data_IF_503648381332
#
_entry.id   IF_503648381332
#
_cell.length_a   1.000
_cell.length_b   1.000
_cell.length_c   1.000
_cell.angle_alpha   90.00
_cell.angle_beta   90.00
_cell.angle_gamma   90.00
#
_symmetry.space_group_name_H-M   'P 1'
#
loop_
_entity.id
_entity.type
_entity.pdbx_description
1 polymer ?
#
# COMPACT_ATOMS: atom_id res chain seq x y z
N UNK A 1 -27.64 -7.27 2.01
CA UNK A 1 -26.49 -5.90 2.13
C UNK A 1 -25.54 -6.68 2.56
N UNK A 2 -24.36 -6.40 1.51
CA UNK A 2 -22.91 -7.04 1.42
C UNK A 2 -22.60 -6.93 3.23
N UNK A 3 -22.82 -5.82 4.18
CA UNK A 3 -22.16 -5.52 5.31
C UNK A 3 -22.82 -6.61 6.24
N UNK A 4 -24.39 -6.98 6.59
CA UNK A 4 -24.87 -7.68 7.02
C UNK A 4 -24.36 -9.26 6.49
N UNK A 5 -24.30 -9.45 5.26
CA UNK A 5 -24.14 -10.73 4.95
C UNK A 5 -22.28 -11.14 5.23
N UNK A 6 -21.37 -9.89 5.20
CA UNK A 6 -20.28 -10.36 6.50
C UNK A 6 -19.72 -10.38 7.73
N UNK A 7 -21.07 -9.71 8.29
CA UNK A 7 -21.33 -10.29 9.44
C UNK A 7 -21.58 -11.41 9.84
N UNK A 8 -22.74 -12.00 8.86
CA UNK A 8 -23.31 -13.32 9.89
C UNK A 8 -21.88 -14.44 9.15
N UNK A 9 -21.35 -14.08 7.99
CA UNK A 9 -20.07 -15.24 8.11
C UNK A 9 -19.21 -14.93 8.93
N UNK A 10 -18.75 -13.40 9.38
CA UNK A 10 -17.83 -13.64 10.15
C UNK A 10 -18.41 -14.27 11.42
N UNK A 11 -19.20 -14.41 12.13
CA UNK A 11 -20.12 -14.85 13.34
C UNK A 11 -19.58 -16.08 13.52
N UNK A 12 -19.55 -17.08 12.26
CA UNK A 12 -19.23 -18.64 12.07
C UNK A 12 -18.29 -18.43 11.38
N UNK A 13 -16.76 -17.49 11.80
CA UNK A 13 -15.39 -17.71 10.93
C UNK A 13 -14.88 -18.32 12.13
N UNK A 14 -13.64 -18.04 11.66
CA UNK A 14 -12.50 -19.07 11.92
C UNK A 14 -11.27 -18.22 12.43
N UNK A 15 -10.15 -18.96 13.59
CA UNK A 15 -9.19 -17.66 13.55
C UNK A 15 -7.87 -18.54 12.21
N UNK A 16 -7.20 -17.59 12.17
CA UNK A 16 -6.35 -17.75 10.99
C UNK A 16 -5.39 -18.75 11.67
N UNK A 17 -4.72 -19.34 11.42
CA UNK A 17 -3.03 -20.36 12.07
C UNK A 17 -1.81 -19.63 11.47
N UNK A 18 -1.40 -19.03 12.77
CA UNK A 18 -0.08 -18.37 12.46
C UNK A 18 0.85 -18.58 12.24
N UNK A 19 1.44 -17.77 11.26
CA UNK A 19 2.86 -18.76 11.07
C UNK A 19 2.84 -17.58 9.69
N UNK A 20 3.96 -18.49 8.68
CA UNK A 20 4.43 -17.90 7.38
C UNK A 20 3.18 -18.35 6.63
N UNK A 21 2.62 -17.50 5.84
CA UNK A 21 1.74 -17.89 4.93
C UNK A 21 1.69 -17.13 3.44
N UNK A 22 1.14 -18.20 2.89
CA UNK A 22 0.57 -17.75 1.35
C UNK A 22 -0.20 -16.70 1.31
N UNK A 23 -0.98 -15.74 0.90
CA UNK A 23 -2.00 -14.80 0.71
C UNK A 23 -2.30 -14.54 0.13
N UNK A 24 -3.27 -14.07 -0.48
CA UNK A 24 -3.84 -13.21 -1.54
C UNK A 24 -4.07 -11.71 -0.87
N UNK A 25 -3.88 -10.66 -1.17
CA UNK A 25 -4.22 -9.55 -0.56
C UNK A 25 -5.38 -8.98 -1.54
N UNK A 26 -6.45 -8.19 -0.90
CA UNK A 26 -7.12 -7.72 -1.78
C UNK A 26 -6.81 -6.46 -1.88
N UNK A 27 -7.65 -5.36 -2.85
CA UNK A 27 -7.25 -4.08 -3.46
C UNK A 27 -6.54 -3.14 -2.12
N UNK A 28 -8.08 -2.95 -1.48
CA UNK A 28 -7.68 -1.98 -0.17
C UNK A 28 -6.21 -2.82 0.77
N UNK A 29 -6.34 -4.02 0.90
CA UNK A 29 -4.83 -4.44 1.85
C UNK A 29 -3.64 -4.05 1.15
N UNK A 30 -3.42 -3.96 0.06
CA UNK A 30 -2.40 -3.74 -1.32
C UNK A 30 -2.36 -2.18 -1.36
N UNK A 31 -3.79 -1.65 -0.94
CA UNK A 31 -3.59 -0.27 -1.10
C UNK A 31 -3.08 0.52 0.66
N UNK A 32 -3.31 -0.34 1.17
CA UNK A 32 -2.88 0.20 2.77
C UNK A 32 -1.31 -0.01 2.61
N UNK A 33 -1.03 -1.49 2.42
CA UNK A 33 0.63 -1.72 2.40
C UNK A 33 1.55 -0.69 1.69
N UNK A 34 0.88 -0.02 0.30
CA UNK A 34 1.43 0.24 -0.90
C UNK A 34 1.57 2.53 0.16
N UNK A 35 0.49 3.03 0.85
CA UNK A 35 1.00 3.83 1.81
C UNK A 35 1.42 3.84 2.88
N UNK A 36 0.74 2.68 3.82
CA UNK A 36 1.58 3.27 5.30
C UNK A 36 3.04 2.01 4.96
N UNK A 37 3.09 1.24 4.50
CA UNK A 37 4.34 -0.23 4.58
C UNK A 37 5.76 0.36 4.05
N UNK A 38 5.17 0.96 2.62
CA UNK A 38 5.91 1.38 1.48
C UNK A 38 5.85 3.23 2.13
N UNK A 39 4.91 4.06 1.49
CA UNK A 39 4.69 5.34 1.03
C UNK A 39 5.56 5.99 2.19
N UNK A 40 4.91 5.57 3.21
CA UNK A 40 5.69 7.03 4.26
C UNK A 40 7.59 6.64 4.59
N UNK A 41 7.97 5.23 4.19
CA UNK A 41 9.92 5.21 3.61
C UNK A 41 10.30 5.96 2.63
N UNK A 42 9.32 6.29 1.87
CA UNK A 42 10.09 7.15 0.49
C UNK A 42 9.74 8.39 0.58
N UNK A 43 9.18 8.79 1.63
CA UNK A 43 9.27 10.41 2.07
C UNK A 43 10.38 10.96 2.05
N UNK A 44 10.74 12.15 1.60
CA UNK A 44 12.58 12.18 1.17
C UNK A 44 12.88 12.76 2.51
N UNK A 45 12.21 13.57 3.52
CA UNK A 45 11.97 13.75 5.21
C UNK A 45 12.60 12.63 5.98
N UNK A 46 12.01 11.76 5.22
CA UNK A 46 12.27 10.29 6.59
C UNK A 46 13.08 9.57 5.64
N UNK A 47 13.46 9.90 4.38
CA UNK A 47 15.08 9.43 3.89
C UNK A 47 16.08 10.03 4.62
N UNK A 48 16.13 11.05 4.46
CA UNK A 48 16.87 12.03 5.63
C UNK A 48 17.06 12.16 7.20
N UNK A 49 15.80 11.35 7.37
CA UNK A 49 15.80 10.90 9.12
C UNK A 49 16.35 9.16 9.09
N UNK A 50 16.85 8.74 7.70
CA UNK A 50 17.63 7.12 7.74
C UNK A 50 16.11 6.60 7.85
N UNK A 51 15.50 6.52 7.07
CA UNK A 51 14.46 5.60 6.59
C UNK A 51 15.56 4.42 5.90
N UNK A 52 14.85 3.22 5.80
CA UNK A 52 15.42 1.79 5.38
C UNK A 52 15.37 2.66 3.71
N UNK A 53 14.47 3.01 3.00
CA UNK A 53 14.58 3.46 1.83
C UNK A 53 15.86 4.21 1.32
N UNK A 54 16.22 4.91 2.23
CA UNK A 54 17.82 5.57 1.75
C UNK A 54 19.00 4.81 1.14
N UNK A 55 19.60 4.00 1.71
CA UNK A 55 20.54 2.87 1.27
C UNK A 55 20.23 2.30 0.01
N UNK A 56 18.07 2.16 -0.41
CA UNK A 56 17.78 1.24 -1.16
C UNK A 56 17.50 1.96 -2.64
N UNK A 57 18.22 3.55 -2.49
CA UNK A 57 17.79 3.54 -4.14
C UNK A 57 18.63 3.01 -5.13
N UNK A 58 17.76 3.06 -5.78
CA UNK A 58 18.64 2.20 -7.45
C UNK A 58 18.77 0.80 -7.29
N UNK A 59 18.46 -0.21 -5.95
CA UNK A 59 18.04 -1.43 -5.42
C UNK A 59 16.73 -2.11 -5.71
N UNK A 60 16.71 -3.36 -5.86
CA UNK A 60 15.65 -4.41 -5.82
C UNK A 60 14.90 -3.74 -4.51
N UNK A 61 13.89 -3.94 -4.39
CA UNK A 61 12.86 -3.90 -3.31
C UNK A 61 11.72 -4.72 -3.09
N UNK A 62 11.17 -5.08 -4.44
CA UNK A 62 10.72 -6.28 -4.74
C UNK A 62 10.73 -6.93 -6.01
N UNK A 63 9.49 -7.76 -6.31
CA UNK A 63 9.81 -8.42 -7.21
C UNK A 63 9.91 -7.56 -8.39
N UNK A 64 9.84 -8.14 -10.04
CA UNK A 64 9.73 -7.41 -11.08
C UNK A 64 8.25 -6.90 -11.42
N UNK A 65 7.63 -7.62 -10.72
CA UNK A 65 6.14 -7.24 -10.99
C UNK A 65 5.44 -5.92 -9.89
N UNK A 66 6.14 -6.02 -9.22
CA UNK A 66 5.84 -4.49 -8.37
C UNK A 66 6.01 -3.21 -8.75
N UNK A 67 5.00 -2.06 -9.29
CA UNK A 67 5.40 -1.09 -9.85
C UNK A 67 4.43 -0.40 -8.75
N UNK A 68 4.97 0.86 -8.59
CA UNK A 68 4.68 1.78 -7.05
C UNK A 68 4.71 3.31 -7.49
N UNK A 69 3.24 3.68 -7.56
CA UNK A 69 3.42 5.19 -8.12
C UNK A 69 2.70 6.06 -7.05
N UNK A 70 2.86 7.55 -6.61
CA UNK A 70 2.00 8.18 -6.25
C UNK A 70 1.66 8.96 -7.19
N UNK A 71 0.27 8.95 -7.68
CA UNK A 71 -0.28 9.74 -8.85
C UNK A 71 -0.89 11.03 -8.26
N UNK A 72 -0.68 12.05 -8.83
CA UNK A 72 -0.77 13.73 -9.11
C UNK A 72 -2.47 13.89 -8.99
N UNK A 73 -2.74 13.98 -10.14
CA UNK A 73 -4.68 14.42 -11.15
C UNK A 73 -5.20 13.59 -11.53
N UNK A 74 -4.61 11.94 -12.03
CA UNK A 74 -4.73 11.51 -13.28
C UNK A 74 -4.42 10.17 -12.81
N UNK A 75 -5.19 8.76 -12.87
CA UNK A 75 -4.50 7.78 -12.46
C UNK A 75 -4.58 6.52 -14.16
N UNK A 76 -3.87 6.36 -14.05
CA UNK A 76 -4.66 5.53 -15.28
C UNK A 76 -5.44 5.87 -16.66
N UNK A 77 -5.48 6.73 -17.32
CA UNK A 77 -6.18 7.66 -17.89
C UNK A 77 -7.67 7.96 -17.16
N UNK A 78 -7.78 8.32 -15.93
CA UNK A 78 -8.78 8.29 -15.38
C UNK A 78 -8.41 9.29 -14.18
N UNK A 79 -9.50 10.67 -13.65
CA UNK A 79 -9.21 11.04 -12.73
C UNK A 79 -8.96 10.55 -11.15
N UNK A 80 -8.24 11.05 -10.79
CA UNK A 80 -7.43 9.95 -9.83
C UNK A 80 -8.88 10.72 -8.09
N UNK A 81 -9.04 9.48 -7.32
CA UNK A 81 -9.31 9.88 -6.14
C UNK A 81 -9.44 11.52 -5.92
N UNK A 82 -8.20 11.54 -5.10
CA UNK A 82 -7.58 13.03 -4.79
C UNK A 82 -6.86 13.93 -5.98
N UNK A 83 -7.24 14.72 -6.76
CA UNK A 83 -6.56 15.64 -7.96
C UNK A 83 -6.07 16.74 -7.37
N UNK A 84 -4.44 16.33 -7.70
CA UNK A 84 -3.78 17.81 -7.17
C UNK A 84 -2.72 17.95 -8.39
N UNK A 85 -2.86 19.39 -8.65
CA UNK A 85 -2.56 19.83 -10.21
C UNK A 85 -1.60 21.12 -9.21
N UNK A 86 -1.58 21.61 -7.76
CA UNK A 86 -0.41 22.41 -7.66
C UNK A 86 -0.14 22.21 -6.31
N UNK A 87 0.87 21.72 -5.70
CA UNK A 87 1.21 21.87 -4.20
C UNK A 87 1.21 22.96 -3.34
N UNK A 88 0.87 22.95 -2.02
CA UNK A 88 1.08 24.43 -1.36
C UNK A 88 2.77 24.70 -1.22
N UNK A 89 3.21 24.86 -1.76
CA UNK A 89 4.63 25.17 -2.14
C UNK A 89 4.89 26.59 -3.69
N UNK A 90 3.65 25.81 -4.45
CA UNK A 90 3.32 26.45 -5.53
C UNK A 90 4.06 25.38 -6.73
N UNK A 91 4.69 24.00 -6.52
CA UNK A 91 5.33 23.31 -7.56
C UNK A 91 4.06 22.40 -8.39
N UNK A 92 4.15 22.30 -9.82
CA UNK A 92 3.15 21.70 -10.47
C UNK A 92 3.13 20.76 -10.06
N UNK A 93 1.80 19.58 -10.28
CA UNK A 93 2.10 18.58 -9.33
C UNK A 93 2.00 16.96 -10.71
N UNK A 94 2.98 16.33 -10.53
CA UNK A 94 3.40 15.09 -11.21
C UNK A 94 4.02 13.44 -10.61
N UNK A 95 3.26 12.96 -11.28
CA UNK A 95 3.02 11.79 -10.94
C UNK A 95 4.79 11.58 -10.03
N UNK A 96 4.77 10.73 -9.24
CA UNK A 96 5.84 10.40 -8.86
C UNK A 96 6.28 8.97 -8.81
N UNK A 97 7.32 8.31 -9.54
CA UNK A 97 7.64 6.65 -9.83
C UNK A 97 8.25 6.26 -8.76
N UNK A 98 7.86 5.37 -7.62
CA UNK A 98 8.74 5.20 -6.51
C UNK A 98 9.23 3.75 -6.88
N UNK A 99 8.70 2.93 -7.50
CA UNK A 99 9.26 1.87 -7.64
C UNK A 99 9.16 1.18 -9.39
N UNK A 100 9.66 0.69 -9.76
CA UNK A 100 9.51 0.55 -11.09
C UNK A 100 10.06 -1.09 -11.26
N UNK A 101 9.28 -1.83 -11.89
CA UNK A 101 9.82 -3.05 -11.98
C UNK A 101 10.41 -4.06 -11.25
N UNK A 102 10.20 -3.53 -9.86
CA UNK A 102 10.60 -4.06 -8.36
C UNK A 102 12.10 -3.29 -7.89
N UNK A 103 12.30 -2.25 -8.41
CA UNK A 103 13.87 -1.37 -8.51
C UNK A 103 12.96 0.03 -7.41
N UNK A 104 13.49 0.62 -6.60
CA UNK A 104 13.33 1.79 -5.84
C UNK A 104 13.82 3.13 -6.97
N UNK A 105 13.30 3.63 -7.95
CA UNK A 105 13.64 4.54 -8.40
C UNK A 105 13.83 6.09 -8.44
N UNK A 106 12.83 6.25 -6.86
CA UNK A 106 12.40 7.77 -6.58
C UNK A 106 12.50 8.04 -4.86
N UNK A 107 12.18 9.15 -4.62
CA UNK A 107 11.19 9.61 -3.63
C UNK A 107 10.32 10.49 -3.76
N UNK A 108 9.52 10.62 -3.15
CA UNK A 108 8.60 11.62 -2.85
C UNK A 108 9.15 12.98 -2.35
N UNK A 109 9.18 14.67 -2.92
CA UNK A 109 9.68 15.52 -2.71
C UNK A 109 8.86 16.48 -2.56
N UNK A 110 9.05 17.65 -2.02
CA UNK A 110 9.34 19.15 -1.90
C UNK A 110 10.19 19.68 -2.75
N UNK A 111 10.15 20.90 -2.54
CA UNK A 111 11.57 21.57 -3.64
C UNK A 111 12.91 21.23 -2.98
N UNK A 112 13.08 21.55 -1.09
CA UNK A 112 14.37 21.52 -0.35
C UNK A 112 14.53 20.19 -0.51
N UNK A 113 14.06 18.75 -0.45
CA UNK A 113 14.56 17.78 -0.43
C UNK A 113 14.86 17.07 -1.91
N UNK A 114 14.14 18.09 -2.72
CA UNK A 114 14.57 17.65 -4.36
C UNK A 114 15.90 18.40 -4.89
N UNK A 115 16.38 19.47 -4.43
CA UNK A 115 17.46 20.23 -4.01
C UNK A 115 18.82 19.05 -3.55
N UNK A 116 18.33 18.71 -2.54
CA UNK A 116 19.22 17.76 -1.91
C UNK A 116 19.97 16.73 -1.89
N UNK A 117 18.23 15.93 -3.03
CA UNK A 117 19.06 14.65 -3.52
C UNK A 117 19.02 14.78 -5.30
N UNK A 118 18.97 16.10 -5.69
CA UNK A 118 19.40 16.13 -7.39
C UNK A 118 18.40 15.43 -7.79
N UNK A 119 17.33 15.68 -7.42
CA UNK A 119 15.75 15.38 -7.97
C UNK A 119 15.18 16.40 -8.21
N UNK A 120 13.96 16.35 -9.26
CA UNK A 120 12.93 17.15 -9.30
C UNK A 120 11.73 17.45 -8.54
N UNK A 121 11.48 18.08 -7.73
CA UNK A 121 9.93 18.22 -6.96
C UNK A 121 8.87 17.63 -7.89
N UNK A 122 7.89 16.90 -7.29
CA UNK A 122 6.38 16.18 -7.92
C UNK A 122 5.54 17.00 -7.36
N UNK A 123 5.73 18.00 -6.69
CA UNK A 123 3.89 18.46 -6.39
C UNK A 123 3.37 17.86 -4.96
N UNK A 124 4.60 17.35 -4.19
CA UNK A 124 4.04 16.85 -3.21
C UNK A 124 4.08 17.35 -1.75
N UNK A 125 4.42 18.62 -1.79
CA UNK A 125 4.10 19.52 -0.21
C UNK A 125 3.01 19.70 -0.11
N UNK A 126 2.36 19.13 0.90
CA UNK A 126 0.90 19.49 1.26
C UNK A 126 0.70 20.11 2.60
N UNK A 127 0.17 21.00 2.86
CA UNK A 127 -0.49 21.62 4.06
C UNK A 127 -1.69 21.94 4.37
N UNK A 128 -2.29 21.17 5.67
CA UNK A 128 -3.39 20.97 6.29
C UNK A 128 -4.43 22.41 5.87
N UNK A 129 -3.65 23.45 6.58
CA UNK A 129 -4.48 24.72 6.84
C UNK A 129 -3.15 25.64 6.09
N UNK A 130 -3.80 26.81 5.90
CA UNK A 130 -3.08 27.86 5.06
C UNK A 130 -1.86 28.32 6.13
N UNK A 131 -1.63 28.46 7.85
CA UNK A 131 -1.29 28.61 8.53
C UNK A 131 -0.40 27.17 9.23
N UNK A 132 -0.15 26.16 8.07
CA UNK A 132 0.40 25.13 8.24
C UNK A 132 2.19 25.15 7.53
N UNK A 133 2.87 24.00 8.01
CA UNK A 133 3.99 23.84 7.09
C UNK A 133 3.86 23.34 6.06
N UNK A 134 4.12 23.43 4.56
CA UNK A 134 3.77 22.07 3.59
C UNK A 134 4.58 20.87 4.13
N UNK A 135 4.36 20.10 4.38
CA UNK A 135 4.59 18.47 4.39
C UNK A 135 4.89 17.75 3.19
N UNK A 136 5.74 17.02 3.43
CA UNK A 136 5.80 15.93 1.88
C UNK A 136 4.52 15.55 2.52
N UNK A 137 3.64 14.31 1.00
CA UNK A 137 2.34 13.82 1.63
C UNK A 137 2.35 13.27 0.50
N UNK A 138 2.02 12.24 0.85
CA UNK A 138 0.99 11.33 -0.29
C UNK A 138 -0.10 11.74 -1.07
N UNK A 139 -0.31 11.42 -1.88
CA UNK A 139 -1.61 11.80 -2.74
C UNK A 139 -2.70 10.81 -3.03
N UNK A 140 -1.92 10.20 -4.18
CA UNK A 140 -2.91 8.63 -4.69
C UNK A 140 -2.04 8.14 -4.64
N UNK A 141 -1.19 6.97 -3.81
CA UNK A 141 -0.28 6.24 -3.68
C UNK A 141 -1.73 4.67 -4.39
N UNK A 142 -0.52 4.33 -4.98
CA UNK A 142 -0.94 2.93 -5.77
C UNK A 142 0.06 1.70 -6.86
N UNK A 143 -0.10 0.57 -6.12
CA UNK A 143 0.38 -0.97 -6.97
C UNK A 143 -0.17 -0.47 -8.14
N UNK A 144 0.77 -0.58 -9.11
CA UNK A 144 -0.18 -0.67 -10.63
C UNK A 144 -0.46 -1.77 -10.78
N UNK A 145 -1.43 -2.29 -11.79
CA UNK A 145 -2.30 -3.51 -11.63
C UNK A 145 -0.87 -4.35 -12.94
N UNK A 146 -1.30 -5.76 -12.51
CA UNK A 146 -0.88 -6.40 -13.41
C UNK A 146 -1.37 -7.17 -14.47
N UNK A 147 -1.34 -8.53 -14.43
CA UNK A 147 -2.41 -9.38 -15.67
C UNK A 147 -3.08 -10.33 -15.18
N UNK A 148 -3.03 -10.75 -13.73
CA UNK A 148 -3.70 -12.38 -13.32
C UNK A 148 -4.73 -11.96 -12.80
N UNK A 149 -6.03 -12.66 -13.15
CA UNK A 149 -7.55 -12.94 -13.00
C UNK A 149 -7.39 -12.88 -11.28
N UNK A 150 -8.12 -12.22 -10.47
CA UNK A 150 -8.11 -13.14 -9.35
C UNK A 150 -8.44 -14.09 -8.72
N UNK A 151 -9.62 -14.71 -9.33
CA UNK A 151 -9.92 -15.87 -9.20
C UNK A 151 -8.93 -17.40 -9.42
N UNK A 152 -8.23 -16.82 -10.60
CA UNK A 152 -6.58 -17.36 -10.82
C UNK A 152 -5.72 -17.68 -9.74
N UNK A 153 -5.72 -16.47 -9.11
CA UNK A 153 -4.59 -16.22 -7.79
C UNK A 153 -4.94 -17.27 -6.40
N UNK A 154 -6.42 -16.74 -6.57
CA UNK A 154 -6.98 -17.36 -5.42
C UNK A 154 -7.22 -19.44 -5.93
N UNK A 155 -7.33 -19.72 -7.13
CA UNK A 155 -7.27 -21.29 -7.41
C UNK A 155 -5.77 -21.68 -7.30
N UNK A 156 -4.84 -20.77 -7.19
CA UNK A 156 -3.17 -21.30 -7.31
C UNK A 156 -2.80 -21.28 -5.67
N UNK A 157 -3.51 -21.06 -4.96
CA UNK A 157 -3.13 -20.93 -3.84
C UNK A 157 -3.49 -22.65 -2.98
N UNK A 158 -3.22 -23.19 -2.28
CA UNK A 158 -3.08 -24.59 -1.43
C UNK A 158 -4.06 -24.60 -0.52
N UNK A 159 -3.43 -23.32 0.56
CA UNK A 159 -3.50 -23.19 1.70
C UNK A 159 -3.06 -22.07 2.19
N UNK A 160 -3.87 -21.15 2.50
CA UNK A 160 -3.48 -19.60 2.66
C UNK A 160 -4.96 -19.03 3.18
N UNK A 161 -4.59 -17.58 3.13
CA UNK A 161 -5.95 -17.06 2.84
C UNK A 161 -6.07 -15.96 1.87
N UNK A 162 -6.95 -15.29 1.80
CA UNK A 162 -7.26 -14.08 1.06
C UNK A 162 -7.70 -12.56 1.82
N UNK A 163 -7.29 -11.82 1.95
CA UNK A 163 -7.52 -10.93 3.14
C UNK A 163 -8.09 -9.51 2.07
N UNK A 164 -9.05 -9.15 2.95
CA UNK A 164 -9.59 -8.11 2.19
C UNK A 164 -9.86 -6.64 2.74
N UNK A 165 -9.80 -6.58 4.06
CA UNK A 165 -10.32 -5.39 4.69
C UNK A 165 -9.33 -4.99 6.49
N UNK A 166 -8.76 -4.05 6.61
CA UNK A 166 -7.63 -3.67 7.47
C UNK A 166 -8.63 -3.13 8.13
N UNK A 167 -8.68 -2.48 9.36
CA UNK A 167 -9.31 -1.70 10.49
C UNK A 167 -8.31 -0.76 11.06
N UNK A 168 -6.78 -1.21 10.67
CA UNK A 168 -5.96 -0.65 11.73
C UNK A 168 -4.62 -0.40 11.05
N UNK A 169 -3.58 -0.01 11.36
CA UNK A 169 -2.33 -0.44 10.39
C UNK A 169 -1.32 0.64 11.39
N UNK A 170 0.17 -0.02 11.43
CA UNK A 170 1.51 1.02 11.52
C UNK A 170 2.28 0.44 11.04
N UNK A 171 3.05 1.17 10.54
CA UNK A 171 4.35 1.26 9.98
C UNK A 171 5.77 1.71 10.54
N UNK A 172 6.69 1.57 10.56
CA UNK A 172 8.07 2.75 10.79
C UNK A 172 8.96 3.08 10.13
N UNK A 173 9.97 3.47 10.23
CA UNK A 173 10.67 4.51 9.29
C UNK A 173 11.99 2.74 8.67
N UNK A 174 11.85 1.91 9.78
CA UNK A 174 12.59 0.61 9.43
C UNK A 174 12.18 -0.16 8.15
N UNK A 175 10.71 -0.19 7.68
CA UNK A 175 9.91 -0.61 6.85
C UNK A 175 8.88 -1.73 7.63
N UNK A 176 9.12 -1.94 9.02
CA UNK A 176 8.59 -2.60 9.74
C UNK A 176 6.99 -2.72 9.75
N UNK A 177 5.92 -3.61 9.62
CA UNK A 177 4.61 -3.06 9.71
C UNK A 177 3.71 -4.04 10.56
N UNK A 178 2.36 -3.63 10.68
CA UNK A 178 1.61 -4.41 11.46
C UNK A 178 0.16 -4.19 11.12
N UNK A 179 -0.39 -5.00 10.55
CA UNK A 179 -2.05 -4.16 10.15
C UNK A 179 -3.09 -5.21 10.87
N UNK A 180 -4.11 -5.05 11.23
CA UNK A 180 -4.95 -5.82 12.04
C UNK A 180 -5.91 -5.68 10.41
N UNK A 181 -6.35 -7.35 10.06
CA UNK A 181 -7.11 -7.26 9.49
C UNK A 181 -8.66 -8.20 10.09
N UNK A 182 -9.71 -7.55 9.77
CA UNK A 182 -11.35 -7.02 10.12
C UNK A 182 -12.21 -7.75 9.25
N UNK A 183 -11.76 -8.16 7.73
CA UNK A 183 -12.22 -8.92 6.60
C UNK A 183 -11.27 -10.09 5.95
N UNK A 184 -11.39 -11.19 5.82
CA UNK A 184 -11.10 -12.30 5.09
C UNK A 184 -11.23 -13.57 5.30
N UNK A 185 -10.93 -14.40 3.92
CA UNK A 185 -11.16 -15.77 4.11
C UNK A 185 -9.72 -16.72 4.00
N UNK A 186 -10.54 -18.00 4.76
CA UNK A 186 -9.17 -19.06 4.20
C UNK A 186 -9.21 -19.24 2.73
N UNK A 187 -8.45 -19.88 2.33
CA UNK A 187 -8.21 -20.53 0.69
C UNK A 187 -7.35 -22.18 0.98
N UNK A 188 -8.27 -22.81 0.56
CA UNK A 188 -7.91 -24.43 0.60
C UNK A 188 -8.30 -24.91 -0.74
N UNK A 189 -6.88 -25.55 -0.98
CA UNK A 189 -7.25 -26.20 -2.32
C UNK A 189 -7.84 -25.45 -3.38
N UNK A 190 -7.87 -24.32 -3.37
CA UNK A 190 -7.88 -23.34 -4.67
C UNK A 190 -9.12 -22.28 -4.78
N UNK A 191 -9.91 -22.80 -3.28
CA UNK A 191 -11.46 -22.74 -3.13
C UNK A 191 -11.40 -21.19 -1.67
N UNK A 192 -12.52 -20.31 -2.32
CA UNK A 192 -12.45 -19.82 -0.28
C UNK A 192 -13.26 -20.71 0.22
N UNK A 193 -12.86 -20.48 1.60
CA UNK A 193 -13.38 -21.43 3.11
C UNK A 193 -14.22 -20.36 3.45
N UNK A 194 -14.28 -20.43 5.07
CA UNK A 194 -14.86 -19.95 6.08
C UNK A 194 -14.24 -18.42 6.21
N UNK A 195 -15.45 -17.39 6.29
CA UNK A 195 -14.88 -16.30 7.07
C UNK A 195 -13.04 -15.93 8.27
N UNK A 196 -12.86 -15.39 8.32
CA UNK A 196 -11.78 -15.06 9.06
C UNK A 196 -12.03 -14.32 10.50
N UNK A 197 -12.20 -14.96 11.81
CA UNK A 197 -12.20 -13.95 12.99
C UNK A 197 -11.35 -12.66 12.83
N UNK A 198 -10.94 -11.58 13.80
CA UNK A 198 -9.59 -10.79 13.37
C UNK A 198 -8.62 -11.32 13.64
N UNK A 199 -7.46 -10.69 12.98
CA UNK A 199 -6.41 -11.07 12.83
C UNK A 199 -5.31 -10.25 12.57
N UNK A 200 -3.85 -10.59 12.49
CA UNK A 200 -2.63 -9.54 11.86
C UNK A 200 -2.03 -9.96 10.89
N UNK A 201 -1.82 -9.17 10.09
CA UNK A 201 -0.31 -9.17 9.59
C UNK A 201 0.83 -8.54 10.09
N UNK A 202 2.05 -9.22 9.81
CA UNK A 202 3.11 -7.89 10.13
C UNK A 202 4.29 -8.83 9.10
N UNK A 203 5.05 -7.84 9.05
CA UNK A 203 6.66 -8.31 7.85
C UNK A 203 7.53 -6.73 7.93
N UNK A 204 8.49 -7.43 6.99
CA UNK A 204 8.88 -6.09 6.35
C UNK A 204 8.72 -5.70 5.30
N UNK A 205 8.48 -4.87 4.74
CA UNK A 205 7.59 -4.14 3.66
C UNK A 205 8.22 -4.89 2.40
N UNK A 206 9.79 -4.05 2.25
CA UNK A 206 10.21 -4.48 0.97
C UNK A 206 11.08 -6.16 0.83
N UNK A 207 11.08 -6.61 2.02
CA UNK A 207 11.33 -8.31 1.86
C UNK A 207 9.79 -9.05 1.64
N UNK A 208 8.94 -8.20 1.98
CA UNK A 208 7.12 -8.77 1.47
C UNK A 208 7.14 -8.54 -0.05
N UNK A 209 7.70 -7.17 -0.64
CA UNK A 209 7.42 -6.80 -1.66
C UNK A 209 8.50 -8.14 -3.02
N UNK A 210 9.25 -8.42 -2.38
CA UNK A 210 10.18 -9.15 -3.15
C UNK A 210 9.59 -10.52 -2.97
N UNK A 211 8.32 -11.21 -2.43
CA UNK A 211 7.37 -12.17 -2.48
C UNK A 211 6.03 -12.60 -3.35
N UNK A 212 6.13 -11.00 -3.69
CA UNK A 212 4.72 -10.88 -4.50
C UNK A 212 5.45 -11.47 -6.33
N UNK A 213 4.25 -12.77 -6.53
CA UNK A 213 4.67 -13.56 -7.45
C UNK A 213 3.70 -13.65 -8.62
N UNK A 214 2.60 -12.84 -8.13
CA UNK A 214 0.95 -12.72 -8.97
C UNK A 214 0.65 -11.16 -8.49
N UNK A 215 -0.20 -10.78 -9.57
CA UNK A 215 -0.97 -9.02 -9.25
C UNK A 215 -1.95 -9.01 -10.58
N UNK A 216 -3.09 -8.75 -9.61
CA UNK A 216 -4.35 -8.77 -10.45
C UNK A 216 -4.46 -7.46 -11.71
N UNK A 217 -5.86 -7.66 -12.57
CA UNK A 217 -5.19 -6.78 -13.38
C UNK A 217 -6.56 -5.76 -12.93
N UNK A 218 -6.87 -5.62 -11.99
CA UNK A 218 -7.85 -4.75 -11.41
C UNK A 218 -7.26 -3.70 -10.23
N UNK A 219 -7.09 -2.59 -10.31
CA UNK A 219 -7.29 -1.50 -9.42
C UNK A 219 -8.21 -1.29 -8.44
N UNK A 220 -8.44 -1.67 -7.39
CA UNK A 220 -9.33 -1.15 -6.52
C UNK A 220 -8.67 0.55 -5.58
N UNK A 221 -9.61 1.37 -5.61
CA UNK A 221 -9.33 2.60 -4.59
C UNK A 221 -9.80 2.89 -3.08
N UNK A 222 -9.35 3.44 -2.10
CA UNK A 222 -9.92 3.50 -0.87
C UNK A 222 -9.70 4.95 -0.90
N UNK A 223 -10.58 5.63 -0.65
CA UNK A 223 -10.18 7.54 -0.45
C UNK A 223 -11.34 8.05 0.58
N UNK A 224 -11.53 7.35 1.59
CA UNK A 224 -11.96 7.76 2.68
C UNK A 224 -11.31 7.75 4.00
N UNK A 225 -9.82 8.00 3.70
CA UNK A 225 -8.72 7.64 5.03
C UNK A 225 -8.39 9.23 5.06
N UNK A 226 -7.57 9.53 6.37
CA UNK A 226 -7.24 10.66 6.30
C UNK A 226 -5.42 10.01 6.97
N UNK A 227 -4.82 10.43 6.11
CA UNK A 227 -3.32 9.91 6.91
C UNK A 227 -2.36 11.00 7.92
N UNK A 228 -2.37 10.46 9.05
CA UNK A 228 -1.87 11.95 10.24
C UNK A 228 -0.59 12.02 10.68
N UNK A 229 0.36 12.33 9.48
CA UNK A 229 1.78 12.64 9.70
C UNK A 229 1.37 13.69 10.40
N UNK A 230 2.14 14.22 11.33
CA UNK A 230 2.04 15.80 12.06
C UNK A 230 0.59 16.22 11.89
N UNK A 231 0.20 16.10 10.75
CA UNK A 231 -1.32 16.94 10.46
C UNK A 231 -2.24 15.99 9.73
N UNK A 232 -3.47 16.42 9.80
CA UNK A 232 -4.44 15.20 9.34
C UNK A 232 -4.59 15.65 7.64
N UNK A 233 -4.13 14.80 6.99
CA UNK A 233 -4.41 14.92 5.03
C UNK A 233 -5.08 14.15 4.39
N UNK A 234 -5.68 13.84 3.75
CA UNK A 234 -6.65 13.25 3.16
C UNK A 234 -5.90 12.39 1.95
N UNK A 235 -6.06 11.04 1.79
CA UNK A 235 -5.09 10.66 0.65
C UNK A 235 -5.89 9.26 -0.05
N UNK A 236 -5.63 8.68 -1.06
CA UNK A 236 -5.84 8.10 -1.48
C UNK A 236 -5.33 7.11 -1.56
N UNK A 237 -5.47 5.86 -1.49
CA UNK A 237 -5.04 4.30 -1.59
C UNK A 237 -5.41 3.60 -2.67
N UNK A 238 -4.85 2.48 -3.32
CA UNK A 238 -4.47 2.32 -4.22
C UNK A 238 -3.75 1.04 -4.27
N UNK A 239 -4.72 -0.55 -4.94
CA UNK A 239 -4.02 -1.01 -5.65
C UNK A 239 -4.75 -2.60 -5.81
N UNK A 240 -4.35 -3.36 -6.77
CA UNK A 240 -4.34 -4.35 -7.58
C UNK A 240 -4.52 -5.60 -6.24
N UNK A 241 -4.99 -6.64 -6.56
CA UNK A 241 -4.87 -7.61 -5.58
C UNK A 241 -3.01 -8.36 -5.47
N UNK A 242 -2.54 -8.81 -4.74
CA UNK A 242 -1.36 -9.13 -4.96
C UNK A 242 -1.07 -10.55 -3.67
N UNK A 243 -0.71 -11.22 -4.59
CA UNK A 243 -0.49 -12.87 -4.14
C UNK A 243 1.15 -12.58 -3.96
N UNK A 244 1.00 -12.71 -2.54
CA UNK A 244 2.69 -12.74 -1.69
C UNK A 244 2.64 -14.03 -0.22
N UNK A 245 4.04 -13.68 0.48
CA UNK A 245 4.44 -14.35 1.54
C UNK A 245 4.19 -12.92 2.90
N UNK A 246 3.33 -13.59 3.91
CA UNK A 246 3.64 -12.72 5.31
C UNK A 246 3.23 -13.50 6.50
N UNK A 247 3.74 -12.89 7.61
CA UNK A 247 3.06 -13.15 8.57
C UNK A 247 1.86 -13.18 9.19
N UNK A 248 1.37 -14.44 9.34
CA UNK A 248 -0.10 -14.47 10.15
C UNK A 248 0.15 -14.27 11.55
N UNK A 249 -0.48 -13.44 12.49
CA UNK A 249 -0.88 -13.58 13.89
C UNK A 249 -2.54 -14.75 14.08
N UNK A 250 -1.29 -15.39 15.03
CA UNK A 250 -2.54 -16.41 15.66
C UNK A 250 -3.59 -15.47 16.97
N UNK A 251 -4.51 -16.69 16.98
CA UNK A 251 -5.09 -15.75 18.55
C UNK A 251 -4.00 -15.53 19.62
#
# INVERSE_FOLDING_TARGET
>A
DRLYERLMQKREGVYAEAGYKTVVLGGMMSGMLAHEAVGHTVEAELVLGGSVAGPALNKRVGSDLVNLVDFAHTALGRPAPLPVYLDDEGTPAKDAVLIRDGILTGYMNNRESAWHFGMKPQGNARAWNFSDEPLIRMRNTAVLPGKDRLEDMIASVEDGYYLLESNNGQADTTGEFMFGVCMGYEIKKGKLGRALLDTTISGVAFDMLKTVDMVSDTLEWSSSGFCGKKQPMPVGMGGPALRCKIMIGGR
#
